data_IF_183999824318
#
_entry.id   IF_183999824318
#
_cell.length_a   1.000
_cell.length_b   1.000
_cell.length_c   1.000
_cell.angle_alpha   90.00
_cell.angle_beta   90.00
_cell.angle_gamma   90.00
#
_symmetry.space_group_name_H-M   'P 1'
#
loop_
_entity.id
_entity.type
_entity.pdbx_description
1 polymer ?
#
# COMPACT_ATOMS: atom_id res chain seq x y z
N UNK A 1 -3.06 -8.98 -45.47
CA UNK A 1 -4.13 -9.07 -44.44
C UNK A 1 -4.56 -10.37 -43.64
N UNK A 2 -4.39 -11.74 -43.98
CA UNK A 2 -3.67 -13.20 -43.81
C UNK A 2 -3.10 -12.54 -41.72
N UNK A 3 -1.93 -11.81 -41.81
CA UNK A 3 -1.20 -11.99 -40.65
C UNK A 3 -1.40 -11.37 -39.44
N UNK A 4 -1.97 -9.95 -39.92
CA UNK A 4 -3.52 -9.54 -38.82
C UNK A 4 -4.46 -10.65 -37.34
N UNK A 5 -5.15 -11.74 -38.42
CA UNK A 5 -6.27 -12.35 -37.93
C UNK A 5 -5.00 -13.84 -36.94
N UNK A 6 -3.87 -14.04 -37.49
CA UNK A 6 -2.98 -14.75 -36.78
C UNK A 6 -2.97 -13.91 -34.98
N UNK A 7 -2.64 -13.05 -34.77
CA UNK A 7 -2.36 -11.97 -33.97
C UNK A 7 -2.94 -11.98 -32.83
N UNK A 8 -4.29 -11.56 -33.58
CA UNK A 8 -5.62 -11.30 -32.60
C UNK A 8 -6.17 -13.00 -31.77
N UNK A 9 -5.99 -13.73 -32.64
CA UNK A 9 -6.43 -15.48 -31.94
C UNK A 9 -5.21 -15.66 -31.24
N UNK A 10 -4.30 -15.39 -31.01
CA UNK A 10 -3.05 -15.72 -30.00
C UNK A 10 -3.08 -14.95 -28.75
N UNK A 11 -3.78 -13.57 -28.77
CA UNK A 11 -3.62 -12.72 -27.75
C UNK A 11 -5.56 -13.27 -26.89
N UNK A 12 -6.39 -13.98 -27.69
CA UNK A 12 -7.29 -14.14 -27.21
C UNK A 12 -7.62 -15.94 -26.72
N UNK A 13 -6.81 -16.68 -26.80
CA UNK A 13 -6.16 -17.87 -26.28
C UNK A 13 -5.15 -17.29 -24.88
N UNK A 14 -4.52 -16.35 -24.79
CA UNK A 14 -3.48 -16.39 -23.59
C UNK A 14 -4.24 -15.80 -22.31
N UNK A 15 -5.67 -14.68 -22.98
CA UNK A 15 -6.20 -14.04 -21.92
C UNK A 15 -7.40 -14.97 -20.90
N UNK A 16 -7.74 -16.10 -22.02
CA UNK A 16 -8.69 -17.43 -21.44
C UNK A 16 -7.82 -18.05 -20.56
N UNK A 17 -6.63 -18.58 -20.70
CA UNK A 17 -5.73 -19.23 -19.72
C UNK A 17 -5.32 -18.46 -18.76
N UNK A 18 -5.40 -17.02 -18.23
CA UNK A 18 -5.16 -16.15 -17.48
C UNK A 18 -6.68 -16.56 -16.44
N UNK A 19 -7.51 -16.44 -17.03
CA UNK A 19 -9.20 -16.11 -15.78
C UNK A 19 -9.63 -17.81 -15.36
N UNK A 20 -9.08 -18.91 -16.14
CA UNK A 20 -8.96 -20.51 -15.96
C UNK A 20 -8.01 -20.98 -14.55
N UNK A 21 -6.81 -19.99 -14.06
CA UNK A 21 -6.00 -19.94 -13.02
C UNK A 21 -6.84 -19.94 -11.79
N UNK A 22 -7.51 -19.12 -11.61
CA UNK A 22 -8.15 -18.46 -10.51
C UNK A 22 -9.12 -19.48 -9.80
N UNK A 23 -9.68 -20.50 -10.27
CA UNK A 23 -10.36 -20.88 -9.91
C UNK A 23 -10.08 -22.33 -8.91
N UNK A 24 -9.13 -22.97 -8.88
CA UNK A 24 -8.59 -24.07 -8.41
C UNK A 24 -7.85 -24.09 -6.90
N UNK A 25 -8.10 -23.03 -6.17
CA UNK A 25 -7.72 -23.17 -4.59
C UNK A 25 -8.74 -23.38 -3.52
N UNK A 26 -9.77 -24.52 -3.57
CA UNK A 26 -10.72 -25.37 -2.93
C UNK A 26 -10.70 -26.30 -2.79
N UNK A 27 -9.87 -27.32 -2.08
CA UNK A 27 -9.46 -28.62 -1.49
C UNK A 27 -8.20 -28.83 -1.06
N UNK A 28 -7.93 -28.58 -0.12
CA UNK A 28 -7.18 -29.46 1.12
C UNK A 28 -7.08 -29.39 2.41
N UNK A 29 -7.97 -29.79 3.08
CA UNK A 29 -7.45 -30.04 5.07
C UNK A 29 -8.43 -30.33 5.83
N UNK A 30 -9.03 -31.87 5.35
CA UNK A 30 -9.59 -32.37 6.34
C UNK A 30 -8.81 -33.41 7.35
N UNK A 31 -7.94 -33.46 8.04
CA UNK A 31 -7.44 -34.34 9.01
C UNK A 31 -6.72 -33.72 10.28
N UNK A 32 -7.77 -33.88 11.41
CA UNK A 32 -6.56 -34.70 12.40
C UNK A 32 -6.91 -33.14 14.02
N UNK A 33 -7.26 -33.46 14.86
CA UNK A 33 -6.60 -33.14 16.08
C UNK A 33 -7.82 -32.32 17.49
N UNK A 34 -8.75 -33.24 18.01
CA UNK A 34 -9.48 -32.71 18.82
C UNK A 34 -8.94 -32.44 20.40
N UNK A 35 -7.66 -31.35 20.51
CA UNK A 35 -7.63 -31.27 21.92
C UNK A 35 -7.84 -29.76 22.57
N UNK A 36 -8.85 -29.51 23.12
CA UNK A 36 -8.84 -27.82 23.67
C UNK A 36 -8.88 -26.56 22.73
N UNK A 37 -10.17 -26.52 22.08
CA UNK A 37 -9.84 -25.86 20.71
C UNK A 37 -10.78 -24.41 20.76
N UNK A 38 -11.34 -23.86 21.78
CA UNK A 38 -12.40 -22.84 22.01
C UNK A 38 -11.43 -21.96 22.13
N UNK A 39 -10.54 -21.95 22.60
CA UNK A 39 -9.89 -19.91 22.96
C UNK A 39 -9.13 -20.09 21.27
N UNK A 40 -8.50 -21.16 20.50
CA UNK A 40 -7.81 -20.69 19.34
C UNK A 40 -8.51 -20.70 18.39
N UNK A 41 -9.55 -20.98 18.06
CA UNK A 41 -10.65 -20.99 16.62
C UNK A 41 -11.22 -19.48 17.30
N UNK A 42 -12.02 -18.85 18.45
CA UNK A 42 -12.01 -17.78 18.82
C UNK A 42 -10.79 -16.86 17.94
N UNK A 43 -9.28 -16.70 18.74
CA UNK A 43 -8.55 -16.21 18.46
C UNK A 43 -8.18 -15.89 16.60
N UNK A 44 -8.15 -17.13 16.29
CA UNK A 44 -8.01 -17.07 14.58
C UNK A 44 -8.87 -16.51 13.80
N UNK A 45 -10.39 -16.16 14.24
CA UNK A 45 -11.50 -15.68 14.15
C UNK A 45 -11.18 -14.21 13.72
N UNK A 46 -11.41 -13.65 14.82
CA UNK A 46 -11.25 -12.46 15.51
C UNK A 46 -9.44 -12.42 14.42
N UNK A 47 -8.76 -12.67 14.57
CA UNK A 47 -7.73 -12.37 13.43
C UNK A 47 -7.94 -12.11 12.15
N UNK A 48 -8.67 -12.88 11.36
CA UNK A 48 -9.51 -12.68 10.23
C UNK A 48 -10.20 -11.94 9.85
N UNK A 49 -10.87 -11.47 10.67
CA UNK A 49 -12.08 -10.52 10.58
C UNK A 49 -11.04 -9.08 11.05
N UNK A 50 -10.05 -8.75 11.72
CA UNK A 50 -9.34 -7.77 11.64
C UNK A 50 -8.50 -7.44 10.72
N UNK A 51 -7.76 -9.06 9.71
CA UNK A 51 -7.18 -8.62 8.93
C UNK A 51 -8.34 -7.85 7.30
N UNK A 52 -9.48 -8.36 6.98
CA UNK A 52 -10.65 -8.01 6.41
C UNK A 52 -10.97 -6.91 6.49
N UNK A 53 -11.13 -6.45 7.73
CA UNK A 53 -11.73 -4.63 8.21
C UNK A 53 -10.56 -3.77 7.73
N UNK A 54 -8.89 -4.38 8.31
CA UNK A 54 -7.84 -3.65 8.04
C UNK A 54 -7.21 -3.59 6.64
N UNK A 55 -7.88 -4.42 5.83
CA UNK A 55 -7.53 -4.62 4.62
C UNK A 55 -8.47 -3.24 3.61
N UNK A 56 -10.25 -3.53 4.28
CA UNK A 56 -10.55 -2.18 3.25
C UNK A 56 -10.26 -1.28 3.89
N UNK A 57 -9.91 0.02 5.26
CA UNK A 57 -9.37 0.51 5.60
C UNK A 57 -8.23 1.36 4.67
N UNK A 58 -7.03 -0.44 4.28
CA UNK A 58 -5.76 0.75 3.64
C UNK A 58 -6.59 0.88 1.84
N UNK A 59 -7.38 0.52 1.65
CA UNK A 59 -8.01 0.40 0.05
C UNK A 59 -8.30 1.87 0.45
N UNK A 60 -9.43 1.69 1.44
CA UNK A 60 -9.76 3.87 1.31
C UNK A 60 -8.84 4.91 1.61
N UNK A 61 -7.36 4.25 2.18
CA UNK A 61 -6.28 5.36 2.54
C UNK A 61 -5.89 5.48 1.18
N UNK A 62 -5.43 4.09 0.21
CA UNK A 62 -4.97 4.41 -1.06
C UNK A 62 -5.70 5.16 -1.84
N UNK A 63 -7.08 5.48 -2.03
CA UNK A 63 -8.17 6.14 -2.67
C UNK A 63 -7.61 7.36 -2.02
N UNK A 64 -7.82 7.95 -1.08
CA UNK A 64 -7.53 9.42 -0.28
C UNK A 64 -5.82 10.23 -0.91
N UNK A 65 -4.75 9.11 -0.90
CA UNK A 65 -3.56 9.50 -1.17
C UNK A 65 -3.50 8.99 -2.70
N UNK A 66 -4.68 8.91 -3.64
CA UNK A 66 -4.36 8.32 -5.02
C UNK A 66 -5.11 10.19 -5.31
N UNK A 67 -6.24 10.69 -4.36
CA UNK A 67 -6.96 12.33 -4.67
C UNK A 67 -6.09 13.40 -3.75
N UNK A 68 -4.54 12.77 -3.68
CA UNK A 68 -3.96 14.30 -2.92
C UNK A 68 -4.42 14.47 -1.63
N UNK A 69 -5.58 13.53 -0.54
CA UNK A 69 -5.63 13.63 0.46
C UNK A 69 -4.68 13.21 1.63
N UNK A 70 -3.31 13.62 1.92
CA UNK A 70 -2.65 12.66 2.39
C UNK A 70 -2.62 12.69 4.15
N UNK A 71 -3.38 13.51 4.34
CA UNK A 71 -4.01 13.80 5.94
C UNK A 71 -4.69 13.06 6.13
N UNK A 72 -5.77 12.79 5.87
CA UNK A 72 -7.16 11.89 5.64
C UNK A 72 -6.27 10.53 5.35
N UNK A 73 -5.77 9.99 4.65
CA UNK A 73 -4.78 8.64 4.55
C UNK A 73 -4.36 8.50 5.69
N UNK A 74 -3.19 9.30 5.72
CA UNK A 74 -2.60 8.99 7.07
C UNK A 74 -3.36 8.49 8.37
N UNK A 75 -4.72 9.28 8.65
CA UNK A 75 -5.47 9.21 9.85
C UNK A 75 -5.93 8.01 9.47
N UNK A 76 -6.16 7.61 8.44
CA UNK A 76 -7.19 6.09 8.25
C UNK A 76 -6.25 5.01 8.95
N UNK A 77 -4.90 5.50 7.96
CA UNK A 77 -3.58 4.10 8.53
C UNK A 77 -3.20 3.85 10.20
N UNK A 78 -3.56 5.33 10.53
CA UNK A 78 -2.88 4.98 12.06
C UNK A 78 -4.20 4.70 13.20
N UNK A 79 -5.18 5.00 12.66
CA UNK A 79 -6.65 4.28 13.37
C UNK A 79 -6.35 2.60 12.97
N UNK A 80 -6.81 2.64 11.56
CA UNK A 80 -6.30 1.54 11.50
C UNK A 80 -5.25 0.21 12.07
N UNK A 81 -4.04 0.91 12.70
CA UNK A 81 -3.18 0.25 13.06
C UNK A 81 -3.24 -0.13 14.50
N UNK A 82 -4.11 0.82 15.12
CA UNK A 82 -4.57 1.07 16.43
C UNK A 82 -5.59 -0.15 16.79
N UNK A 83 -6.67 -0.08 15.85
CA UNK A 83 -8.07 -0.81 16.14
C UNK A 83 -8.20 -2.28 15.75
N UNK A 84 -7.01 -2.98 14.62
CA UNK A 84 -6.83 -4.08 13.87
C UNK A 84 -5.56 -4.19 14.36
N UNK A 85 -5.40 -3.98 15.54
CA UNK A 85 -3.99 -4.70 15.85
C UNK A 85 -3.81 -5.66 16.12
N UNK A 86 -4.36 -7.25 15.84
CA UNK A 86 -4.26 -8.47 15.42
C UNK A 86 -4.18 -8.97 13.86
N UNK A 87 -3.99 -7.65 13.09
CA UNK A 87 -4.24 -7.51 11.49
C UNK A 87 -2.77 -7.47 11.16
N UNK A 88 -1.96 -8.77 11.40
CA UNK A 88 -0.03 -8.31 11.11
C UNK A 88 -0.12 -8.32 9.81
N UNK A 89 -0.85 -9.03 8.70
CA UNK A 89 -0.42 -8.41 7.19
C UNK A 89 -0.39 -7.20 7.09
N UNK A 90 -1.68 -6.59 7.31
CA UNK A 90 -2.21 -5.23 6.82
C UNK A 90 -2.07 -4.07 7.54
N UNK A 91 -1.23 -4.69 8.62
CA UNK A 91 -0.72 -3.71 9.58
C UNK A 91 1.13 -3.51 8.92
N UNK A 92 2.01 -4.89 8.44
CA UNK A 92 3.10 -3.96 7.64
C UNK A 92 2.70 -3.61 6.36
N UNK A 93 1.57 -3.68 5.49
CA UNK A 93 1.28 -3.18 4.08
C UNK A 93 0.87 -1.33 4.75
N UNK A 94 0.24 -1.33 5.78
CA UNK A 94 0.12 0.25 6.75
C UNK A 94 1.19 0.88 6.65
N UNK A 95 2.55 0.01 7.31
CA UNK A 95 3.32 0.94 7.70
C UNK A 95 4.33 1.18 5.90
N UNK A 96 4.52 0.47 4.91
CA UNK A 96 5.02 0.72 3.35
C UNK A 96 3.92 1.72 2.91
N UNK A 97 2.45 1.98 3.01
CA UNK A 97 1.78 2.70 3.05
C UNK A 97 1.57 4.22 3.33
N UNK A 98 2.40 3.94 5.06
CA UNK A 98 2.52 5.88 5.73
C UNK A 98 3.82 5.92 4.75
N UNK A 99 4.84 5.32 4.64
CA UNK A 99 6.27 5.64 4.00
C UNK A 99 5.63 6.70 2.72
N UNK A 100 4.71 6.09 1.74
CA UNK A 100 4.59 6.18 0.56
C UNK A 100 3.76 7.53 0.70
N UNK A 101 3.01 7.56 2.33
CA UNK A 101 1.98 9.12 2.35
C UNK A 101 3.13 9.79 2.53
N UNK A 102 3.89 9.60 3.54
CA UNK A 102 4.92 10.45 3.75
C UNK A 102 6.05 10.88 2.44
N UNK A 103 6.16 10.27 1.48
CA UNK A 103 6.92 11.25 0.43
C UNK A 103 6.16 11.63 -0.34
N UNK A 104 4.51 11.39 -0.52
CA UNK A 104 3.81 11.93 -1.36
C UNK A 104 4.00 13.75 -0.59
N UNK A 105 3.76 13.80 0.37
CA UNK A 105 4.11 14.78 1.49
C UNK A 105 4.50 15.81 1.36
N UNK A 106 5.86 15.23 1.28
CA UNK A 106 7.18 15.44 1.37
C UNK A 106 7.62 16.34 0.18
N UNK A 107 6.79 16.19 -1.35
CA UNK A 107 6.96 16.19 -2.77
C UNK A 107 5.85 17.44 -2.70
N UNK A 108 4.81 17.79 -2.05
CA UNK A 108 3.56 18.37 -2.01
C UNK A 108 4.55 20.09 -1.44
N UNK A 109 4.71 19.23 -0.43
CA UNK A 109 5.66 20.75 0.24
C UNK A 109 6.91 21.49 -0.21
N UNK A 110 7.42 20.39 -1.09
CA UNK A 110 8.50 21.10 -2.18
C UNK A 110 8.13 21.70 -3.07
N UNK A 111 7.08 21.27 -4.13
CA UNK A 111 6.29 22.33 -4.58
C UNK A 111 5.52 23.27 -4.32
N UNK A 112 5.23 23.59 -3.22
CA UNK A 112 5.24 25.17 -2.24
C UNK A 112 5.83 25.80 -2.17
N UNK A 113 7.33 25.30 -1.54
CA UNK A 113 8.43 25.81 -1.15
C UNK A 113 9.35 26.14 -2.40
N UNK A 114 9.34 25.57 -3.54
CA UNK A 114 9.61 25.89 -5.05
C UNK A 114 8.80 27.14 -5.41
N UNK A 115 7.41 27.02 -5.13
CA UNK A 115 6.43 28.17 -6.34
C UNK A 115 6.44 29.63 -4.97
N UNK A 116 7.04 29.52 -3.48
CA UNK A 116 7.36 30.48 -3.42
C UNK A 116 8.63 31.14 -3.23
N UNK A 117 9.38 30.58 -3.59
CA UNK A 117 11.25 30.60 -3.90
C UNK A 117 11.02 31.60 -5.21
N UNK A 118 10.36 31.25 -6.03
CA UNK A 118 10.22 32.04 -7.40
C UNK A 118 9.74 33.09 -7.10
N UNK A 119 8.62 33.10 -6.39
CA UNK A 119 7.80 34.33 -6.20
C UNK A 119 8.64 35.36 -5.08
N UNK A 120 9.42 35.58 -3.86
CA UNK A 120 10.05 35.49 -3.00
C UNK A 120 11.65 35.33 -2.69
N UNK A 121 12.32 35.69 -3.16
CA UNK A 121 13.58 35.95 -3.47
C UNK A 121 14.31 36.05 -1.84
N UNK A 122 14.54 35.45 -1.26
CA UNK A 122 14.95 35.24 0.67
C UNK A 122 15.70 34.14 1.09
N UNK A 123 16.55 34.06 1.97
CA UNK A 123 17.21 33.53 2.65
C UNK A 123 16.37 32.44 3.54
N UNK A 124 15.17 33.12 4.04
CA UNK A 124 14.40 31.86 4.68
C UNK A 124 13.59 30.83 3.81
N UNK A 125 13.47 31.64 2.62
CA UNK A 125 12.89 30.40 1.41
C UNK A 125 13.37 29.61 0.70
N UNK A 126 15.26 30.23 0.85
CA UNK A 126 16.09 29.20 0.37
C UNK A 126 15.93 28.27 1.44
N UNK A 127 15.97 28.22 2.81
CA UNK A 127 16.24 27.25 3.57
C UNK A 127 15.31 26.46 3.82
N UNK A 128 13.54 26.73 3.77
CA UNK A 128 13.06 25.58 3.96
C UNK A 128 12.77 25.10 2.38
N UNK A 129 13.36 25.60 1.12
CA UNK A 129 13.21 24.90 -0.03
C UNK A 129 14.47 23.65 0.18
N UNK A 130 15.30 23.58 0.71
CA UNK A 130 16.82 22.55 0.86
C UNK A 130 16.39 21.56 1.95
N UNK A 131 15.15 22.53 3.16
CA UNK A 131 14.46 21.49 3.56
C UNK A 131 13.57 20.70 3.25
N UNK A 132 13.34 21.16 2.08
CA UNK A 132 12.10 20.23 1.62
C UNK A 132 12.77 19.19 0.43
N UNK A 133 13.71 19.68 -0.02
CA UNK A 133 14.59 18.81 -1.17
C UNK A 133 14.77 17.61 -0.11
N UNK A 134 15.69 18.03 1.50
CA UNK A 134 16.35 17.03 2.21
C UNK A 134 14.94 15.94 2.23
N UNK A 135 13.89 16.53 2.78
CA UNK A 135 13.01 15.42 3.41
C UNK A 135 12.71 14.51 2.07
N UNK A 136 12.14 14.95 1.12
CA UNK A 136 12.05 13.89 -0.36
C UNK A 136 12.94 13.00 -0.29
N UNK A 137 13.98 13.32 -0.70
CA UNK A 137 15.26 12.36 -0.72
C UNK A 137 15.52 11.48 0.78
N UNK A 138 15.00 11.98 1.93
CA UNK A 138 14.82 10.77 3.15
C UNK A 138 13.81 9.81 2.81
N UNK A 139 12.64 10.00 2.42
CA UNK A 139 11.91 8.64 1.92
C UNK A 139 11.89 8.75 0.80
N UNK A 140 12.47 9.29 -0.11
CA UNK A 140 12.90 8.41 -0.99
C UNK A 140 13.57 7.19 -0.75
N UNK A 141 14.68 7.32 -0.39
CA UNK A 141 15.41 6.33 -0.05
C UNK A 141 15.12 5.31 0.95
N UNK A 142 13.99 5.78 2.38
CA UNK A 142 13.37 5.18 2.99
C UNK A 142 12.49 3.69 2.28
N UNK A 143 12.37 4.69 1.45
CA UNK A 143 10.93 3.34 -0.16
C UNK A 143 11.80 2.59 -0.98
N UNK A 144 13.13 2.70 -1.11
CA UNK A 144 13.87 2.15 -1.31
C UNK A 144 14.89 0.84 -0.86
N UNK A 145 14.88 1.02 0.47
CA UNK A 145 15.79 0.53 1.74
C UNK A 145 14.18 -0.68 1.65
N UNK A 146 13.21 -0.33 2.32
CA UNK A 146 11.97 -0.71 2.59
C UNK A 146 11.26 -1.85 1.46
N UNK A 147 11.27 -1.59 -0.21
CA UNK A 147 11.69 -2.28 -1.23
C UNK A 147 12.42 -3.50 -1.57
N UNK A 148 13.91 -3.25 -0.98
CA UNK A 148 14.47 -4.19 -0.95
C UNK A 148 14.58 -5.19 -0.06
N UNK A 149 14.29 -5.06 1.25
CA UNK A 149 13.69 -6.18 2.49
C UNK A 149 12.96 -6.90 1.97
N UNK A 150 11.48 -6.44 1.19
CA UNK A 150 10.54 -7.05 0.66
C UNK A 150 10.93 -8.31 -0.21
N UNK A 151 12.03 -8.55 -0.60
CA UNK A 151 12.19 -9.50 -1.82
C UNK A 151 13.43 -10.24 -1.40
N UNK A 152 13.69 -10.21 -0.21
CA UNK A 152 14.33 -11.71 0.37
C UNK A 152 13.67 -12.86 1.40
#
# INVERSE_FOLDING_TARGET
MITRIRIINAQLANMTAMLMLMLTIIACSAGGGTKNNVNTEDRSEARNKMETEAQARLSMARAKLAQMQCGEAKAIVIKMRKDCYLALSARKEGILLMDSIDIQQAKLELSKADSLMQKQHSISTSDEFDEACRKVQFYERKLQYDSRSTNK
#
